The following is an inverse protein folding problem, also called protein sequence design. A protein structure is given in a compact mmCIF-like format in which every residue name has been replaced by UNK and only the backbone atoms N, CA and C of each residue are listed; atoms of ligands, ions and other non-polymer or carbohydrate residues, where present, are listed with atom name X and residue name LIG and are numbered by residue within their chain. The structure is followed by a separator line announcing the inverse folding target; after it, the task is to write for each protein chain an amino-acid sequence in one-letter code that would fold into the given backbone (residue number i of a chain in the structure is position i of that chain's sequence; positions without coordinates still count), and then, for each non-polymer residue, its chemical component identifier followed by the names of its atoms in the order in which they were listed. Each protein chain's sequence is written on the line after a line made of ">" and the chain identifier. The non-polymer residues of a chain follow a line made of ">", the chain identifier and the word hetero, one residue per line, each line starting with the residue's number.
data_IF_041342159957
#
_entry.id   IF_041342159957
#
_cell.length_a   1.000
_cell.length_b   1.000
_cell.length_c   1.000
_cell.angle_alpha   90.00
_cell.angle_beta   90.00
_cell.angle_gamma   90.00
#
_symmetry.space_group_name_H-M   'P 1'
#
loop_
_entity.id
_entity.type
_entity.pdbx_description
1 polymer ?
#
# COMPACT_ATOMS: atom_id res chain seq x y z
N UNK A 1 12.14 13.88 18.27
CA UNK A 1 12.34 12.83 17.98
C UNK A 1 12.64 12.53 15.79
N UNK A 2 13.80 12.11 15.49
CA UNK A 2 14.22 12.30 14.14
C UNK A 2 12.45 11.67 13.08
N UNK A 3 12.47 12.80 12.24
CA UNK A 3 11.59 12.13 10.93
C UNK A 3 11.28 11.19 10.40
N UNK A 4 12.79 10.70 10.07
CA UNK A 4 12.79 9.44 9.34
C UNK A 4 12.33 7.94 10.50
N UNK A 5 12.76 8.07 11.46
CA UNK A 5 11.96 7.03 12.84
C UNK A 5 10.59 6.82 12.69
N UNK A 6 10.07 8.15 12.46
CA UNK A 6 8.60 8.08 12.91
C UNK A 6 7.89 7.38 11.23
N UNK A 7 8.73 7.47 9.98
CA UNK A 7 8.51 6.91 9.17
C UNK A 7 8.93 5.15 8.87
N UNK A 8 10.08 4.97 9.33
CA UNK A 8 10.70 3.45 9.51
C UNK A 8 8.91 3.01 10.24
N UNK A 9 8.75 3.39 11.52
CA UNK A 9 7.88 2.67 12.01
C UNK A 9 6.80 2.81 11.65
N UNK A 10 5.65 3.59 10.94
CA UNK A 10 4.76 3.79 10.03
C UNK A 10 5.05 2.64 8.96
N UNK A 11 6.10 2.92 8.25
CA UNK A 11 5.91 1.41 7.33
C UNK A 11 6.11 0.03 7.85
N UNK A 12 7.04 0.37 8.69
CA UNK A 12 7.57 -1.41 9.22
C UNK A 12 6.85 -1.50 10.77
N UNK A 13 6.48 -0.65 11.16
CA UNK A 13 5.52 -1.10 12.45
C UNK A 13 4.14 -1.57 12.53
N UNK A 14 3.87 -1.31 11.16
CA UNK A 14 2.69 -1.70 11.17
C UNK A 14 2.55 -3.11 10.06
N UNK A 15 1.83 -4.42 10.13
CA UNK A 15 1.95 -5.01 9.24
C UNK A 15 1.07 -5.08 7.83
N UNK A 16 -0.05 -4.46 8.10
CA UNK A 16 -0.60 -4.24 7.12
C UNK A 16 -0.55 -3.62 6.36
N UNK A 17 0.08 -2.70 6.63
CA UNK A 17 1.13 -1.41 5.46
C UNK A 17 2.10 -2.00 5.36
N UNK A 18 3.18 -2.62 5.38
CA UNK A 18 4.27 -3.43 4.96
C UNK A 18 4.08 -4.35 3.80
N UNK A 19 2.62 -5.27 4.27
CA UNK A 19 2.11 -6.29 3.08
C UNK A 19 1.57 -5.55 2.61
N UNK A 20 1.02 -4.33 2.70
CA UNK A 20 -0.20 -4.01 1.39
C UNK A 20 0.89 -2.81 0.85
N UNK A 21 2.01 -2.31 0.76
CA UNK A 21 2.90 -1.56 0.03
C UNK A 21 3.90 -2.37 -0.15
N UNK A 22 3.94 -3.64 0.08
CA UNK A 22 4.37 -5.32 -0.76
C UNK A 22 3.94 -5.29 -2.22
N UNK A 23 2.66 -5.67 -1.83
CA UNK A 23 1.77 -6.04 -2.69
C UNK A 23 1.62 -5.13 -3.89
N UNK A 24 1.65 -3.56 -3.51
CA UNK A 24 1.47 -2.38 -4.29
C UNK A 24 2.47 -2.76 -5.28
N UNK A 25 3.63 -2.68 -4.60
CA UNK A 25 4.99 -2.81 -5.59
C UNK A 25 5.12 -4.30 -6.89
N UNK A 26 4.44 -5.29 -6.20
CA UNK A 26 4.64 -6.66 -6.62
C UNK A 26 3.17 -6.35 -7.70
N UNK A 27 2.48 -5.58 -7.75
CA UNK A 27 1.58 -5.46 -8.82
C UNK A 27 1.76 -4.02 -9.72
N UNK A 28 2.20 -3.29 -9.31
CA UNK A 28 3.35 -2.55 -10.11
C UNK A 28 4.22 -2.49 -10.81
N UNK A 29 4.79 -3.93 -10.53
CA UNK A 29 5.76 -4.58 -11.64
C UNK A 29 5.26 -4.99 -12.53
N UNK A 30 3.79 -6.04 -12.44
CA UNK A 30 3.37 -6.71 -12.79
C UNK A 30 2.97 -5.87 -14.11
N UNK A 31 2.23 -5.01 -13.81
CA UNK A 31 1.31 -3.88 -14.61
C UNK A 31 2.34 -3.39 -15.87
N UNK A 32 3.39 -3.13 -15.33
CA UNK A 32 4.78 -2.62 -16.30
C UNK A 32 5.16 -3.85 -17.06
N UNK A 33 5.26 -4.82 -16.56
CA UNK A 33 6.42 -6.06 -17.18
C UNK A 33 5.37 -6.86 -17.71
N UNK A 34 4.36 -6.97 -17.47
CA UNK A 34 3.73 -8.19 -18.67
C UNK A 34 2.45 -7.78 -19.98
N UNK A 35 3.11 -7.88 -20.82
CA UNK A 35 2.55 -7.19 -22.32
C UNK A 35 1.03 -7.02 -22.50
N UNK A 36 0.53 -8.60 -21.58
CA UNK A 36 -1.54 -8.17 -21.60
C UNK A 36 -1.70 -7.37 -20.95
N UNK A 37 -1.27 -6.67 -19.59
CA UNK A 37 -1.54 -5.72 -19.16
C UNK A 37 -1.72 -4.45 -19.78
N UNK A 38 -0.75 -4.56 -20.89
CA UNK A 38 -0.46 -2.79 -21.68
C UNK A 38 -1.92 -1.94 -21.22
N UNK A 39 -2.98 -2.65 -21.80
CA UNK A 39 -4.22 -1.55 -21.95
C UNK A 39 -4.83 -0.87 -20.62
N UNK A 40 -4.09 -1.51 -18.97
CA UNK A 40 -4.43 -0.66 -17.42
C UNK A 40 -3.22 -0.03 -17.18
N UNK A 41 -1.91 0.16 -17.84
CA UNK A 41 -1.09 1.20 -17.47
C UNK A 41 -0.95 2.28 -17.18
N UNK A 42 -2.15 3.11 -18.26
CA UNK A 42 -2.50 4.28 -17.85
C UNK A 42 -3.03 4.84 -16.65
N UNK A 43 -4.13 3.54 -16.38
CA UNK A 43 -4.39 3.79 -14.72
C UNK A 43 -3.26 3.36 -13.73
N UNK A 44 -2.56 2.99 -13.77
CA UNK A 44 -1.79 2.82 -12.67
C UNK A 44 -1.87 3.70 -11.53
N UNK A 45 -1.61 4.92 -11.80
CA UNK A 45 -1.86 6.08 -11.20
C UNK A 45 -2.87 5.83 -10.28
N UNK A 46 -4.23 5.78 -10.91
CA UNK A 46 -5.57 5.52 -9.96
C UNK A 46 -5.63 4.23 -9.64
N UNK A 47 -5.07 3.35 -9.64
CA UNK A 47 -5.30 1.78 -9.17
C UNK A 47 -4.51 2.11 -8.04
N UNK A 48 -3.02 2.81 -7.86
CA UNK A 48 -2.54 3.34 -6.82
C UNK A 48 -3.04 4.04 -5.78
N UNK A 49 -3.57 5.05 -5.89
CA UNK A 49 -4.58 5.52 -5.27
C UNK A 49 -5.58 4.79 -4.37
N UNK A 50 -6.34 3.79 -5.19
CA UNK A 50 -7.51 3.11 -4.79
C UNK A 50 -6.67 1.97 -3.63
N UNK A 51 -5.46 1.70 -3.95
CA UNK A 51 -4.82 0.65 -3.26
C UNK A 51 -4.56 1.71 -1.49
N UNK A 52 -3.89 2.35 -1.76
CA UNK A 52 -3.53 3.00 -0.42
C UNK A 52 -4.65 3.53 0.47
N UNK A 53 -5.88 3.68 -0.63
CA UNK A 53 -6.48 4.21 0.52
C UNK A 53 -7.30 3.13 0.99
N UNK A 54 -7.65 1.88 0.41
CA UNK A 54 -8.23 0.24 0.85
C UNK A 54 -6.94 -0.19 2.17
N UNK A 55 -5.94 -0.03 1.99
CA UNK A 55 -4.39 -0.47 2.85
C UNK A 55 -4.57 0.15 4.43
N UNK A 56 -4.63 1.78 4.44
CA UNK A 56 -4.84 2.98 5.20
C UNK A 56 -6.32 2.29 6.13
N UNK A 57 -7.06 2.37 4.91
CA UNK A 57 -8.62 1.76 5.71
C UNK A 57 -8.92 1.05 6.65
N UNK A 58 -8.12 0.00 6.01
CA UNK A 58 -7.69 -1.87 7.03
C UNK A 58 -6.75 -1.62 8.06
N UNK A 59 -6.17 -0.69 7.79
CA UNK A 59 -5.14 -0.43 9.16
C UNK A 59 -5.90 0.60 10.39
N UNK A 60 -6.35 1.58 9.71
CA UNK A 60 -7.55 2.17 10.54
C UNK A 60 -8.55 1.51 11.24
N UNK A 61 -9.39 0.63 10.82
CA UNK A 61 -10.00 -0.68 10.99
C UNK A 61 -9.86 -1.53 12.25
N UNK A 62 -8.28 -1.96 11.66
CA UNK A 62 -8.09 -2.85 12.86
C UNK A 62 -7.29 -2.10 14.44
N UNK A 63 -6.89 -0.97 14.21
CA UNK A 63 -6.98 -0.12 15.39
C UNK A 63 -8.05 0.45 16.08
N UNK A 64 -9.20 0.70 15.10
CA UNK A 64 -10.52 0.92 16.50
C UNK A 64 -10.73 -0.65 16.63
N UNK A 65 -10.99 -1.73 16.32
CA UNK A 65 -10.76 -2.84 16.56
C UNK A 65 -10.54 -3.00 18.14
N UNK A 66 -8.86 -2.97 17.82
CA UNK A 66 -7.85 -3.26 19.07
C UNK A 66 -7.97 -2.45 20.08
N UNK A 67 -8.80 -0.86 19.88
CA UNK A 67 -9.37 0.13 21.12
C UNK A 67 -10.48 -0.65 22.18
N UNK A 68 -11.22 -1.75 21.39
CA UNK A 68 -12.25 -2.05 22.27
C UNK A 68 -12.05 -3.18 23.33
#
# INVERSE_FOLDING_TARGET
>A
MKPLKAVYNFIVGDMIILIGSLLVFLLLALINNVASLTPIRPYSGAILIVVILVVLSLTLGRELRGRK
#
